data_IF_411947559750
#
_entry.id   IF_411947559750
#
_cell.length_a   1.000
_cell.length_b   1.000
_cell.length_c   1.000
_cell.angle_alpha   90.00
_cell.angle_beta   90.00
_cell.angle_gamma   90.00
#
_symmetry.space_group_name_H-M   'P 1'
#
loop_
_entity.id
_entity.type
_entity.pdbx_description
1 polymer ?
#
# COMPACT_ATOMS: atom_id res chain seq x y z
N UNK A 1 9.34 10.49 2.43
CA UNK A 1 8.83 10.13 1.31
C UNK A 1 9.06 8.65 1.09
N UNK A 2 8.09 7.53 0.80
CA UNK A 2 8.10 6.36 0.98
C UNK A 2 9.11 5.80 -0.08
N UNK A 3 10.12 5.40 0.16
CA UNK A 3 11.36 5.34 -0.68
C UNK A 3 10.87 3.80 -1.46
N UNK A 4 10.24 3.27 -1.12
CA UNK A 4 9.39 1.93 -1.68
C UNK A 4 9.03 2.26 -2.51
N UNK A 5 7.66 2.66 -2.44
CA UNK A 5 6.73 3.33 -3.68
C UNK A 5 7.89 4.12 -4.97
N UNK A 6 8.34 5.09 -4.39
CA UNK A 6 9.40 5.45 -5.39
C UNK A 6 10.19 5.03 -6.39
N UNK A 7 10.30 4.09 -5.52
CA UNK A 7 11.49 2.74 -6.16
C UNK A 7 10.63 1.59 -6.88
N UNK A 8 9.53 1.44 -6.59
CA UNK A 8 8.23 0.64 -7.48
C UNK A 8 8.48 1.40 -8.43
N UNK A 9 7.75 2.77 -8.78
CA UNK A 9 7.43 3.47 -9.58
C UNK A 9 8.52 3.48 -10.75
N UNK A 10 9.76 3.64 -9.96
CA UNK A 10 11.40 4.14 -10.93
C UNK A 10 11.28 2.78 -12.00
N UNK A 11 10.93 1.79 -11.27
CA UNK A 11 10.89 0.15 -11.79
C UNK A 11 10.52 0.10 -13.63
N UNK A 12 9.16 1.06 -13.42
CA UNK A 12 8.80 0.82 -14.98
C UNK A 12 9.37 2.21 -16.03
N UNK A 13 9.35 1.64 -16.70
CA UNK A 13 9.22 3.10 -17.96
C UNK A 13 9.05 4.19 -17.78
N UNK A 14 9.87 5.54 -18.37
CA UNK A 14 9.75 6.85 -17.91
C UNK A 14 8.35 7.15 -18.33
N UNK A 15 7.65 6.39 -19.75
CA UNK A 15 6.42 6.99 -20.46
C UNK A 15 5.26 6.31 -19.13
N UNK A 16 5.34 5.30 -18.90
CA UNK A 16 4.38 4.61 -17.74
C UNK A 16 4.36 4.72 -16.40
N UNK A 17 5.50 5.80 -15.78
CA UNK A 17 5.43 5.75 -14.24
C UNK A 17 4.04 6.85 -14.27
N UNK A 18 4.26 8.08 -15.09
CA UNK A 18 2.62 8.75 -14.79
C UNK A 18 1.11 8.46 -14.48
N UNK A 19 1.06 7.47 -15.39
CA UNK A 19 0.17 7.15 -15.73
C UNK A 19 -0.67 5.84 -15.15
N UNK A 20 0.55 4.53 -15.02
CA UNK A 20 0.38 3.68 -14.22
C UNK A 20 -0.42 3.72 -13.25
N UNK A 21 -1.84 2.69 -12.96
CA UNK A 21 -2.29 2.85 -11.88
C UNK A 21 -1.79 2.67 -11.00
N UNK A 22 -2.15 2.40 -9.47
CA UNK A 22 -1.99 2.37 -7.80
C UNK A 22 -2.89 1.55 -7.45
N UNK A 23 -2.47 0.18 -6.97
CA UNK A 23 -3.52 -0.82 -6.34
C UNK A 23 -2.99 -0.52 -4.51
N UNK A 24 -3.50 -0.22 -3.66
CA UNK A 24 -3.00 -0.55 -2.75
C UNK A 24 -3.99 -1.31 -1.66
N UNK A 25 -3.45 -2.84 -0.95
CA UNK A 25 -3.67 -3.34 -0.43
C UNK A 25 -3.81 -2.64 1.24
N UNK A 26 -5.11 -2.60 1.06
CA UNK A 26 -4.96 -1.74 2.55
C UNK A 26 -6.13 -1.91 3.77
N UNK A 27 -6.07 -3.74 4.01
CA UNK A 27 -6.79 -4.50 4.75
C UNK A 27 -6.14 -4.66 6.16
N UNK A 28 -4.80 -4.17 6.53
CA UNK A 28 -4.05 -4.73 7.87
C UNK A 28 -4.49 -3.16 8.65
N UNK A 29 -4.47 -1.90 7.55
CA UNK A 29 -4.73 -1.02 7.77
C UNK A 29 -6.09 -0.49 8.23
N UNK A 30 -6.77 -0.75 7.34
CA UNK A 30 -8.44 -0.96 7.54
C UNK A 30 -8.78 -1.38 9.38
N UNK A 31 -8.07 -2.76 9.63
CA UNK A 31 -8.26 -3.56 10.73
C UNK A 31 -7.77 -2.41 11.82
N UNK A 32 -6.24 -2.06 11.51
CA UNK A 32 -5.75 -1.27 12.45
C UNK A 32 -6.44 0.34 13.21
N UNK A 33 -7.26 1.01 11.91
CA UNK A 33 -7.81 1.90 11.72
C UNK A 33 -9.46 1.87 12.57
N UNK A 34 -9.81 1.01 12.14
CA UNK A 34 -11.13 0.40 12.76
C UNK A 34 -11.31 0.05 14.61
N UNK A 35 -9.80 -0.48 15.11
CA UNK A 35 -9.12 -1.00 16.70
C UNK A 35 -9.06 0.50 16.73
N UNK A 36 -8.38 0.90 16.64
CA UNK A 36 -7.89 2.41 16.89
C UNK A 36 -9.44 3.59 16.84
N UNK A 37 -10.27 3.56 16.21
CA UNK A 37 -11.52 4.11 16.32
C UNK A 37 -12.01 3.48 18.08
N UNK A 38 -11.99 2.57 17.91
CA UNK A 38 -12.82 2.00 18.93
C UNK A 38 -12.10 2.05 20.11
N UNK A 39 -10.81 2.25 20.57
CA UNK A 39 -9.94 2.61 21.38
C UNK A 39 -10.49 3.67 22.04
N UNK A 40 -10.47 4.80 20.95
CA UNK A 40 -10.69 6.21 20.98
C UNK A 40 -12.11 6.35 21.39
N UNK A 41 -13.33 5.88 21.42
CA UNK A 41 -14.35 5.72 21.15
C UNK A 41 -14.61 5.24 23.19
N UNK A 42 -13.93 4.50 23.39
CA UNK A 42 -13.67 4.35 24.91
C UNK A 42 -12.89 5.30 25.51
N UNK A 43 -12.69 5.91 25.03
CA UNK A 43 -11.12 7.00 26.03
C UNK A 43 -12.65 8.44 26.94
N UNK A 44 -12.86 7.83 28.15
CA UNK A 44 -13.49 8.70 28.59
C UNK A 44 -12.81 10.25 29.22
N UNK A 45 -11.46 10.17 29.14
CA UNK A 45 -11.03 11.48 29.61
C UNK A 45 -11.03 12.21 28.60
N UNK A 46 -11.20 12.13 26.97
CA UNK A 46 -11.40 12.78 25.58
C UNK A 46 -12.62 12.66 25.03
N UNK A 47 -13.17 13.40 25.25
CA UNK A 47 -14.74 13.49 23.94
C UNK A 47 -14.17 13.67 22.72
N UNK A 48 -14.54 12.37 22.18
CA UNK A 48 -14.31 12.64 20.53
C UNK A 48 -14.94 13.78 20.02
N UNK A 49 -13.44 14.74 19.70
CA UNK A 49 -14.19 15.93 18.63
C UNK A 49 -15.17 15.37 17.23
N UNK A 50 -15.68 16.22 17.02
CA UNK A 50 -16.17 15.74 15.72
C UNK A 50 -15.30 15.63 14.49
N UNK A 51 -13.77 16.34 14.60
CA UNK A 51 -12.69 15.85 13.14
C UNK A 51 -11.72 14.96 13.81
N UNK A 52 -11.70 14.28 14.78
CA UNK A 52 -11.50 12.74 15.62
C UNK A 52 -12.40 11.71 15.10
N UNK A 53 -13.58 11.71 14.39
CA UNK A 53 -14.47 10.65 13.70
C UNK A 53 -14.10 10.24 12.25
N UNK A 54 -13.14 11.43 11.60
CA UNK A 54 -13.49 11.55 10.24
C UNK A 54 -12.00 10.31 10.02
N UNK A 55 -10.67 10.58 10.64
CA UNK A 55 -9.59 10.14 10.11
C UNK A 55 -9.18 8.42 9.73
N UNK A 56 -10.09 8.21 9.69
CA UNK A 56 -9.62 6.41 8.96
C UNK A 56 -9.73 6.19 8.08
N UNK A 57 -9.41 7.16 7.07
CA UNK A 57 -9.58 7.20 5.52
C UNK A 57 -8.44 6.58 5.01
N UNK A 58 -8.26 5.49 4.46
CA UNK A 58 -6.98 4.68 4.02
C UNK A 58 -6.78 5.63 2.41
N UNK A 59 -7.42 6.35 2.17
CA UNK A 59 -6.75 7.65 1.21
C UNK A 59 -5.90 8.71 1.94
N UNK A 60 -5.72 8.70 3.05
CA UNK A 60 -4.81 9.60 3.64
C UNK A 60 -3.35 8.81 3.96
N UNK A 61 -3.71 7.48 4.29
CA UNK A 61 -2.07 6.84 3.85
C UNK A 61 -1.38 6.74 2.43
N UNK A 62 -1.73 7.14 1.32
CA UNK A 62 -1.65 7.58 0.27
C UNK A 62 -1.55 8.39 -0.38
N UNK A 63 -2.25 9.75 0.40
CA UNK A 63 -2.32 11.40 -0.10
C UNK A 63 -0.99 11.52 -0.46
N UNK A 64 0.13 11.53 1.13
CA UNK A 64 1.72 12.05 1.23
C UNK A 64 2.27 11.81 0.00
N UNK A 65 2.46 10.67 -0.66
CA UNK A 65 2.93 9.46 -2.02
C UNK A 65 2.31 9.83 -2.76
N UNK A 66 1.40 10.29 -3.16
CA UNK A 66 0.28 10.54 -4.06
C UNK A 66 1.02 12.13 -4.77
N UNK A 67 0.70 12.73 -4.07
CA UNK A 67 1.05 14.53 -3.91
C UNK A 67 2.28 14.97 -4.08
N UNK A 68 3.32 13.95 -3.61
CA UNK A 68 4.75 14.50 -3.83
C UNK A 68 5.59 13.96 -4.81
N UNK A 69 4.78 12.23 -5.36
CA UNK A 69 5.23 12.03 -6.69
C UNK A 69 4.59 12.38 -7.75
N UNK A 70 3.73 13.49 -7.94
CA UNK A 70 3.05 13.74 -8.74
C UNK A 70 2.35 12.91 -9.61
N UNK A 71 1.83 12.29 -8.93
CA UNK A 71 1.08 10.64 -9.57
C UNK A 71 -0.07 11.18 -10.36
N UNK A 72 -0.53 10.96 -11.67
CA UNK A 72 -1.43 11.21 -12.63
C UNK A 72 -2.50 9.81 -13.02
N UNK A 73 -1.79 8.81 -12.36
CA UNK A 73 -2.47 7.50 -12.89
C UNK A 73 -4.09 7.23 -11.71
N UNK A 74 -4.61 6.52 -11.70
CA UNK A 74 -5.95 5.93 -11.09
C UNK A 74 -5.20 5.49 -9.50
N UNK A 75 -5.71 5.60 -8.40
CA UNK A 75 -5.63 4.88 -7.37
C UNK A 75 -6.66 4.33 -7.00
N UNK A 76 -6.60 2.91 -6.38
CA UNK A 76 -7.84 2.00 -5.95
C UNK A 76 -7.33 1.72 -4.64
N UNK A 77 -7.67 1.81 -3.55
CA UNK A 77 -7.66 0.92 -1.87
C UNK A 77 -8.16 0.02 -2.00
N UNK A 78 -7.67 -1.21 -2.01
CA UNK A 78 -8.63 -2.90 -1.82
C UNK A 78 -8.46 -3.36 -0.50
N UNK A 79 -9.53 -3.36 -0.06
CA UNK A 79 -9.64 -4.26 1.66
C UNK A 79 -10.64 -5.65 1.22
N UNK A 80 -9.66 -6.66 2.24
CA UNK A 80 -10.52 -7.77 2.17
C UNK A 80 -10.20 -8.72 0.70
N UNK A 81 -9.08 -7.99 -0.15
CA UNK A 81 -8.76 -9.04 -1.24
C UNK A 81 -7.13 -9.25 -0.93
N UNK A 82 -7.08 -10.48 -1.15
CA UNK A 82 -6.10 -10.96 -1.24
C UNK A 82 -4.94 -10.70 -2.57
N UNK A 83 -3.53 -10.49 -1.89
CA UNK A 83 -2.44 -10.09 -3.01
C UNK A 83 -2.56 -10.98 -4.21
N UNK A 84 -2.84 -12.40 -4.32
CA UNK A 84 -2.55 -13.27 -5.49
C UNK A 84 -4.13 -13.03 -5.88
N UNK A 85 -5.40 -12.52 -5.76
CA UNK A 85 -5.99 -11.68 -6.68
C UNK A 85 -6.25 -10.45 -7.60
N UNK A 86 -5.45 -9.61 -6.39
CA UNK A 86 -4.77 -8.43 -7.49
C UNK A 86 -4.02 -8.62 -8.11
N UNK A 87 -3.31 -9.41 -8.29
CA UNK A 87 -2.08 -9.87 -9.05
C UNK A 87 -2.91 -10.38 -10.55
N UNK A 88 -3.76 -11.42 -10.16
CA UNK A 88 -4.73 -11.91 -11.46
C UNK A 88 -5.36 -10.89 -12.09
N UNK A 89 -5.93 -10.29 -10.87
CA UNK A 89 -6.55 -8.83 -11.57
C UNK A 89 -5.66 -7.76 -12.67
N UNK A 90 -4.59 -7.61 -12.23
CA UNK A 90 -3.47 -6.82 -12.59
C UNK A 90 -2.83 -7.68 -14.12
N UNK A 91 -2.82 -8.77 -13.76
CA UNK A 91 -2.15 -9.59 -15.17
C UNK A 91 -3.63 -9.76 -16.37
N UNK A 92 -4.63 -9.64 -15.75
CA UNK A 92 -6.07 -9.69 -16.66
C UNK A 92 -6.07 -8.24 -17.35
N UNK A 93 -6.07 -6.93 -16.49
CA UNK A 93 -6.27 -5.79 -16.64
C UNK A 93 -6.10 -4.54 -18.23
N UNK A 94 -4.97 -5.91 -18.44
CA UNK A 94 -4.50 -5.33 -20.16
C UNK A 94 -3.58 -4.13 -19.71
N UNK A 95 -3.05 -3.53 -19.05
CA UNK A 95 -2.28 -2.30 -18.44
C UNK A 95 -0.83 -2.31 -18.69
N UNK A 96 -0.22 -1.74 -19.36
CA UNK A 96 1.51 -1.68 -19.26
C UNK A 96 2.38 -1.65 -18.72
N UNK A 97 1.80 -0.96 -17.68
CA UNK A 97 2.52 -0.82 -16.48
C UNK A 97 1.38 -0.52 -15.10
N UNK A 98 2.21 -1.03 -14.27
CA UNK A 98 1.19 -1.16 -12.47
C UNK A 98 2.32 -0.95 -11.25
N UNK A 99 2.15 -0.56 -10.72
CA UNK A 99 2.22 -0.67 -9.17
C UNK A 99 1.32 -1.00 -7.74
N UNK A 100 1.80 -2.48 -7.12
CA UNK A 100 0.94 -3.01 -6.05
C UNK A 100 1.22 -2.39 -5.12
N UNK A 101 0.92 -1.87 -3.97
CA UNK A 101 1.51 -1.60 -2.62
C UNK A 101 0.89 -2.09 -1.42
N UNK A 102 1.28 -2.74 -0.63
CA UNK A 102 0.96 -3.87 0.54
C UNK A 102 1.85 -3.12 2.01
N UNK A 103 0.87 -1.48 2.92
CA UNK A 103 1.42 -1.34 3.74
C UNK A 103 1.54 -2.29 4.92
N UNK A 104 2.82 -2.85 5.19
CA UNK A 104 3.28 -3.51 6.51
C UNK A 104 2.66 -2.67 8.17
N UNK A 105 2.03 -2.85 8.42
CA UNK A 105 1.61 -2.19 9.54
C UNK A 105 2.29 -3.23 11.29
N UNK A 106 3.36 -2.85 11.46
CA UNK A 106 3.76 -3.68 13.06
C UNK A 106 2.53 -3.68 13.70
N UNK A 107 2.62 -4.13 14.81
CA UNK A 107 1.55 -4.01 16.00
C UNK A 107 2.63 -3.01 16.77
N UNK A 108 1.86 -2.02 17.29
CA UNK A 108 2.53 -1.12 17.35
C UNK A 108 2.68 0.76 17.20
N UNK A 109 3.53 0.77 16.14
CA UNK A 109 3.82 1.74 14.83
C UNK A 109 2.60 2.57 14.78
N UNK A 110 3.09 3.54 14.46
CA UNK A 110 2.66 4.82 14.01
C UNK A 110 2.22 4.53 12.47
N UNK A 111 1.12 3.94 12.16
CA UNK A 111 0.88 4.41 10.85
C UNK A 111 1.46 5.39 9.62
N UNK A 112 1.35 6.41 9.92
CA UNK A 112 1.73 7.66 9.60
C UNK A 112 3.09 8.65 9.59
N UNK A 113 4.15 7.45 10.26
CA UNK A 113 5.50 7.34 10.40
C UNK A 113 6.33 7.53 8.87
N UNK A 114 7.07 8.60 8.50
CA UNK A 114 7.20 7.78 7.14
C UNK A 114 7.99 6.54 6.58
N UNK A 115 8.29 6.41 7.14
CA UNK A 115 8.98 4.94 7.75
C UNK A 115 8.15 3.48 8.36
N UNK A 116 6.79 3.25 7.86
CA UNK A 116 6.25 2.66 7.94
C UNK A 116 6.13 1.48 7.06
N UNK A 117 6.41 0.36 7.16
CA UNK A 117 6.98 -0.71 6.00
C UNK A 117 5.64 -1.03 5.21
N UNK A 118 6.13 -1.05 3.90
CA UNK A 118 5.10 -0.74 2.84
C UNK A 118 6.16 -1.66 1.98
N UNK A 119 5.47 -2.68 1.17
CA UNK A 119 5.97 -3.37 0.31
C UNK A 119 5.46 -2.98 -1.37
N UNK A 120 6.09 -2.59 -1.70
CA UNK A 120 5.78 -2.37 -3.29
C UNK A 120 6.25 -3.63 -4.41
N UNK A 121 5.71 -3.38 -5.21
CA UNK A 121 6.19 -3.99 -6.17
C UNK A 121 5.75 -3.35 -7.60
N UNK A 122 6.42 -3.81 -9.00
CA UNK A 122 5.68 -3.41 -10.11
C UNK A 122 5.52 -4.35 -11.58
N UNK A 123 4.69 -4.15 -11.75
CA UNK A 123 3.98 -5.12 -12.84
C UNK A 123 4.45 -4.34 -14.35
N UNK A 124 4.93 -4.50 -15.13
CA UNK A 124 5.14 -4.25 -16.38
C UNK A 124 6.67 -4.95 -17.46
N UNK A 125 6.66 -4.29 -18.73
CA UNK A 125 7.87 -4.30 -19.44
C UNK A 125 9.03 -3.96 -18.95
N UNK A 126 9.86 -4.84 -18.47
CA UNK A 126 10.98 -4.60 -17.77
C UNK A 126 11.11 -4.35 -15.99
N UNK A 127 10.04 -5.03 -15.75
CA UNK A 127 9.62 -5.03 -14.01
C UNK A 127 8.57 -6.22 -13.70
N UNK A 128 9.49 -7.25 -13.30
CA UNK A 128 9.23 -8.74 -12.21
C UNK A 128 9.60 -8.16 -10.79
N UNK A 129 10.03 -7.30 -10.46
CA UNK A 129 10.61 -7.04 -9.06
C UNK A 129 10.18 -6.64 -7.94
N UNK A 130 10.08 -6.90 -6.98
CA UNK A 130 9.46 -6.92 -5.12
C UNK A 130 10.68 -5.92 -5.08
N UNK A 131 10.12 -4.68 -4.64
CA UNK A 131 11.31 -3.78 -3.89
C UNK A 131 11.12 -3.87 -2.35
N UNK A 132 11.64 -4.19 -1.56
CA UNK A 132 12.02 -4.72 0.11
C UNK A 132 12.20 -3.59 0.52
N UNK A 133 11.79 -2.45 1.53
CA UNK A 133 11.99 -1.69 2.30
C UNK A 133 13.57 -2.57 3.18
N UNK A 134 14.34 -1.75 3.60
CA UNK A 134 15.71 -1.50 3.86
C UNK A 134 15.84 -2.43 5.18
N UNK A 135 14.80 -2.70 6.09
CA UNK A 135 14.66 -3.17 7.49
C UNK A 135 14.01 -4.24 7.41
N UNK A 136 14.33 -5.03 7.58
CA UNK A 136 14.55 -6.83 8.92
C UNK A 136 13.19 -7.66 7.90
N UNK A 137 13.52 -8.65 8.26
CA UNK A 137 12.36 -9.99 7.96
C UNK A 137 11.40 -10.79 8.66
N UNK A 138 10.75 -10.30 8.59
CA UNK A 138 9.32 -11.21 9.75
C UNK A 138 8.00 -11.01 9.49
N UNK A 139 7.49 -10.01 8.78
CA UNK A 139 6.29 -9.34 8.54
C UNK A 139 5.67 -10.25 7.84
N UNK A 140 4.61 -10.64 8.10
CA UNK A 140 4.04 -11.28 7.02
C UNK A 140 3.00 -10.21 5.95
N UNK A 141 3.62 -10.23 4.94
CA UNK A 141 3.31 -9.92 3.59
C UNK A 141 2.50 -10.58 2.72
N UNK A 142 1.20 -10.54 2.38
CA UNK A 142 0.50 -11.15 1.57
C UNK A 142 1.38 -11.14 0.28
N UNK A 143 1.55 -9.98 -0.38
CA UNK A 143 2.33 -9.49 -2.06
C UNK A 143 3.60 -10.07 -1.75
N UNK A 144 4.49 -10.30 -0.63
CA UNK A 144 5.66 -10.94 -0.90
C UNK A 144 5.66 -12.61 -1.21
N UNK A 145 4.61 -13.46 0.13
CA UNK A 145 4.55 -14.31 -0.07
C UNK A 145 3.82 -15.44 -1.49
N UNK A 146 2.51 -13.97 -2.43
CA UNK A 146 2.32 -14.17 -3.41
C UNK A 146 3.14 -14.06 -4.77
N UNK A 147 3.95 -13.42 -4.21
CA UNK A 147 5.35 -12.92 -5.47
C UNK A 147 6.31 -13.94 -5.51
N UNK A 148 6.28 -14.60 -3.99
CA UNK A 148 7.23 -16.12 -4.20
C UNK A 148 6.98 -17.10 -4.70
N UNK A 149 5.29 -17.37 -4.63
CA UNK A 149 4.63 -18.36 -5.16
C UNK A 149 5.00 -18.20 -7.35
N UNK A 150 4.26 -17.16 -7.41
CA UNK A 150 4.02 -16.89 -8.90
C UNK A 150 5.52 -17.24 -9.74
N UNK A 151 6.80 -16.91 -8.79
CA UNK A 151 7.80 -17.44 -9.33
C UNK A 151 8.54 -18.88 -9.41
N UNK A 152 8.52 -19.46 -8.74
CA UNK A 152 8.24 -21.09 -8.77
C UNK A 152 7.21 -22.23 -9.64
N UNK A 153 6.40 -21.29 -10.68
CA UNK A 153 5.15 -22.04 -11.72
C UNK A 153 5.65 -21.70 -12.87
#
# INVERSE_FOLDING_TARGET
MSTVLEAAFAALPDELRGPAPLYVLCHDYSVFAARRLVTRCHDTERRLRPSDSIRPEASELVRPYLTAAGHRGSCYLLAGVSAGAVLELVASSGHPGVVVCEPALLPGDDPHHRDCLAVAAAWGPGGELPVLPDMAPSTPSGLLNALSTERQS
#
